data_IF_395640775194
#
_entry.id   IF_395640775194
#
_cell.length_a   1.000
_cell.length_b   1.000
_cell.length_c   1.000
_cell.angle_alpha   90.00
_cell.angle_beta   90.00
_cell.angle_gamma   90.00
#
_symmetry.space_group_name_H-M   'P 1'
#
loop_
_entity.id
_entity.type
_entity.pdbx_description
1 polymer ?
#
# COMPACT_ATOMS: atom_id res chain seq x y z
N UNK A 1 -10.26 21.80 2.65
CA UNK A 1 -10.42 20.63 1.82
C UNK A 1 -11.49 21.06 0.88
N UNK A 2 -11.16 21.06 -0.38
CA UNK A 2 -11.64 21.50 -1.48
C UNK A 2 -12.74 20.40 -2.12
N UNK A 3 -11.96 18.98 -1.70
CA UNK A 3 -12.66 17.60 -2.05
C UNK A 3 -13.44 16.69 -1.25
N UNK A 4 -13.23 17.41 0.21
CA UNK A 4 -14.16 16.76 0.86
C UNK A 4 -15.72 16.83 0.37
N UNK A 5 -16.05 15.35 0.91
CA UNK A 5 -17.39 14.97 0.02
C UNK A 5 -17.76 14.35 -1.28
N UNK A 6 -16.68 14.65 -2.02
CA UNK A 6 -16.53 14.41 -3.69
C UNK A 6 -16.52 13.04 -3.49
N UNK A 7 -17.00 12.24 -4.81
CA UNK A 7 -16.66 11.22 -5.52
C UNK A 7 -15.37 11.18 -5.62
N UNK A 8 -14.81 9.80 -6.08
CA UNK A 8 -13.14 10.05 -6.52
C UNK A 8 -13.22 10.41 -8.09
N UNK A 9 -13.82 10.77 -8.72
CA UNK A 9 -13.87 11.35 -10.46
C UNK A 9 -13.68 12.31 -10.47
N UNK A 10 -15.01 12.89 -9.17
CA UNK A 10 -15.26 14.64 -9.13
C UNK A 10 -14.03 15.08 -8.15
N UNK A 11 -13.21 14.52 -7.60
CA UNK A 11 -12.30 15.06 -6.90
C UNK A 11 -10.86 15.05 -7.42
N UNK A 12 -10.75 14.13 -8.63
CA UNK A 12 -9.13 14.16 -9.22
C UNK A 12 -9.95 15.25 -10.54
N UNK A 13 -10.88 15.15 -10.65
CA UNK A 13 -11.19 16.38 -11.78
C UNK A 13 -10.75 17.81 -11.21
N UNK A 14 -11.30 18.40 -10.20
CA UNK A 14 -11.07 19.27 -9.40
C UNK A 14 -9.91 20.26 -9.03
N UNK A 15 -8.85 18.58 -8.50
CA UNK A 15 -7.48 18.50 -8.39
C UNK A 15 -6.28 18.74 -9.34
N UNK A 16 -7.10 18.09 -11.03
CA UNK A 16 -6.56 18.34 -12.30
C UNK A 16 -6.75 19.79 -12.29
N UNK A 17 -8.00 20.44 -12.57
CA UNK A 17 -7.91 21.78 -12.95
C UNK A 17 -7.74 22.91 -11.94
N UNK A 18 -6.86 22.44 -10.20
CA UNK A 18 -6.87 23.19 -9.84
C UNK A 18 -5.00 23.32 -9.61
N UNK A 19 -4.50 22.41 -10.19
CA UNK A 19 -2.88 21.55 -11.21
C UNK A 19 -2.94 22.92 -12.48
N UNK A 20 -3.87 22.52 -13.26
CA UNK A 20 -3.83 23.26 -14.48
C UNK A 20 -3.79 25.12 -14.16
N UNK A 21 -4.84 25.61 -13.36
CA UNK A 21 -4.73 27.41 -13.02
C UNK A 21 -3.63 27.60 -12.36
N UNK A 22 -2.58 26.72 -11.84
CA UNK A 22 -2.11 27.04 -10.96
C UNK A 22 -0.97 27.14 -12.21
N UNK A 23 -0.54 26.72 -13.36
CA UNK A 23 0.60 26.67 -14.38
C UNK A 23 0.42 27.62 -14.79
N UNK A 24 -1.10 27.46 -15.88
CA UNK A 24 -1.48 28.70 -16.69
C UNK A 24 -1.40 29.60 -16.69
N UNK A 25 -2.18 29.99 -15.29
CA UNK A 25 -1.55 31.24 -14.32
C UNK A 25 -0.35 31.67 -13.92
N UNK A 26 0.28 31.00 -14.02
CA UNK A 26 1.18 31.43 -12.84
C UNK A 26 1.18 31.52 -11.34
N UNK A 27 -0.05 30.72 -10.82
CA UNK A 27 -0.30 31.26 -9.71
C UNK A 27 0.20 29.78 -8.39
N UNK A 28 0.66 30.29 -6.90
CA UNK A 28 0.59 29.26 -5.80
C UNK A 28 -0.52 28.88 -5.58
N UNK A 29 -0.99 27.78 -5.41
CA UNK A 29 -2.28 27.53 -4.74
C UNK A 29 -1.87 26.18 -3.78
N UNK A 30 -2.03 26.36 -2.49
CA UNK A 30 -2.23 25.65 -1.72
C UNK A 30 -3.33 25.54 -0.78
N UNK A 31 -2.87 23.82 -0.70
CA UNK A 31 -4.47 23.22 -0.05
C UNK A 31 -4.47 22.34 0.89
N UNK A 32 -4.88 22.52 2.37
CA UNK A 32 -5.06 21.42 2.77
C UNK A 32 -5.73 20.28 2.66
N UNK A 33 -5.02 18.92 3.01
CA UNK A 33 -6.01 17.67 2.93
C UNK A 33 -5.60 16.26 3.34
N UNK A 34 -6.41 15.56 3.57
CA UNK A 34 -6.42 14.28 4.67
C UNK A 34 -6.40 13.59 3.06
N UNK A 35 -6.19 13.32 1.99
CA UNK A 35 -6.08 12.77 0.94
C UNK A 35 -4.86 12.31 0.68
N UNK A 36 -3.83 11.60 1.15
CA UNK A 36 -2.15 11.44 1.05
C UNK A 36 -1.82 11.06 -0.84
N UNK A 37 -2.84 9.74 -0.97
CA UNK A 37 -2.83 9.79 -2.02
C UNK A 37 -2.72 10.75 -3.66
N UNK A 38 -3.66 11.32 -3.73
CA UNK A 38 -4.20 12.30 -4.17
C UNK A 38 -3.08 13.58 -4.09
N UNK A 39 -2.47 14.01 -2.79
CA UNK A 39 -1.57 14.45 -3.04
C UNK A 39 -0.61 14.31 -3.41
N UNK A 40 0.32 13.29 -3.25
CA UNK A 40 1.51 12.73 -3.85
C UNK A 40 1.72 12.67 -5.17
N UNK A 41 0.20 12.61 -5.46
CA UNK A 41 0.27 12.23 -7.66
C UNK A 41 0.34 13.93 -7.94
N UNK A 42 -0.74 14.61 -7.96
CA UNK A 42 -0.95 15.83 -8.42
C UNK A 42 -0.27 17.13 -7.82
N UNK A 43 0.66 17.43 -6.73
CA UNK A 43 1.05 18.35 -5.86
C UNK A 43 2.83 18.68 -6.12
N UNK A 44 3.75 19.37 -6.52
CA UNK A 44 4.86 19.75 -6.48
C UNK A 44 5.52 19.98 -5.04
N UNK A 45 4.79 20.11 -4.33
CA UNK A 45 5.50 20.61 -3.21
C UNK A 45 4.15 19.77 -2.20
N UNK A 46 4.68 19.07 -0.60
CA UNK A 46 4.52 18.92 0.24
C UNK A 46 4.79 19.23 1.62
N UNK A 47 3.38 20.09 2.10
CA UNK A 47 3.75 20.32 3.51
C UNK A 47 3.39 19.35 4.43
N UNK A 48 3.91 18.81 5.32
CA UNK A 48 3.85 17.66 6.58
C UNK A 48 3.89 17.91 7.22
N UNK A 49 2.16 18.30 8.44
CA UNK A 49 2.10 18.55 9.75
C UNK A 49 2.38 17.77 10.81
N UNK A 50 3.36 17.34 11.49
CA UNK A 50 3.39 16.36 12.62
C UNK A 50 3.67 16.83 14.06
N UNK A 51 3.10 16.00 14.98
CA UNK A 51 3.32 16.74 16.04
C UNK A 51 4.45 16.11 16.97
N UNK A 52 5.21 15.81 15.72
CA UNK A 52 6.58 15.44 16.61
C UNK A 52 7.70 16.29 15.72
N UNK A 53 7.48 16.00 14.39
CA UNK A 53 8.83 16.91 13.67
C UNK A 53 8.42 18.20 13.68
N UNK A 54 6.97 18.86 13.64
CA UNK A 54 6.30 20.07 13.22
C UNK A 54 5.94 20.05 11.69
N UNK A 55 6.47 20.80 11.13
CA UNK A 55 6.02 21.38 9.42
C UNK A 55 7.65 20.83 8.85
N UNK A 56 7.42 20.05 7.82
CA UNK A 56 8.18 20.10 7.04
C UNK A 56 7.77 20.11 6.02
N UNK A 57 8.28 20.15 4.90
CA UNK A 57 8.19 21.16 3.55
C UNK A 57 8.91 20.49 2.28
N UNK A 58 9.02 20.12 1.42
CA UNK A 58 9.61 20.23 0.07
C UNK A 58 8.93 19.70 -0.86
N UNK A 59 9.65 19.30 -2.60
CA UNK A 59 9.28 19.02 -3.17
C UNK A 59 8.57 17.54 -2.96
N UNK A 60 7.63 17.30 -3.89
CA UNK A 60 7.43 15.57 -3.38
C UNK A 60 8.20 14.35 -3.64
N UNK A 61 8.86 14.10 -4.67
CA UNK A 61 9.90 12.92 -4.72
C UNK A 61 11.14 13.13 -3.23
N UNK A 62 11.50 14.10 -3.64
CA UNK A 62 12.15 14.57 -2.53
C UNK A 62 11.42 13.74 -1.16
N UNK A 63 10.78 14.46 -0.83
CA UNK A 63 10.12 13.53 0.30
C UNK A 63 9.71 12.78 0.64
N UNK A 64 9.21 11.86 -0.58
CA UNK A 64 8.90 10.19 -0.36
C UNK A 64 10.38 10.03 -0.48
N UNK A 65 11.25 9.57 -1.51
CA UNK A 65 12.49 9.45 -1.78
C UNK A 65 13.53 9.81 0.09
N UNK A 66 13.70 10.47 0.38
CA UNK A 66 14.22 10.69 1.74
C UNK A 66 13.05 9.97 2.79
N UNK A 67 11.97 9.41 3.31
CA UNK A 67 11.16 8.40 3.52
C UNK A 67 10.72 9.83 4.90
N UNK A 68 10.43 10.95 4.82
CA UNK A 68 9.28 11.85 5.14
C UNK A 68 7.71 11.43 5.46
N UNK A 69 7.50 10.82 5.13
CA UNK A 69 6.01 9.61 5.24
C UNK A 69 6.27 8.90 6.30
N UNK A 70 6.96 8.77 6.63
CA UNK A 70 7.48 7.68 7.87
C UNK A 70 7.14 8.30 9.21
N UNK A 71 7.20 9.84 8.99
CA UNK A 71 6.72 10.71 10.23
C UNK A 71 5.30 10.68 10.26
N UNK A 72 4.64 10.96 9.20
CA UNK A 72 3.30 11.15 9.67
C UNK A 72 2.45 10.49 10.37
N UNK A 73 2.85 9.28 10.71
CA UNK A 73 2.33 8.36 11.43
C UNK A 73 3.21 7.11 12.37
N UNK A 74 4.00 7.71 13.17
CA UNK A 74 5.31 7.31 13.94
C UNK A 74 5.03 6.37 15.16
N UNK A 75 3.55 6.33 15.12
CA UNK A 75 2.87 5.48 16.24
C UNK A 75 1.60 4.26 15.73
N UNK A 76 1.95 3.12 16.13
CA UNK A 76 1.08 2.38 15.67
C UNK A 76 1.74 1.63 14.53
N UNK A 77 0.96 0.17 14.14
CA UNK A 77 0.79 -0.14 13.19
C UNK A 77 0.44 0.15 11.69
N UNK A 78 1.20 0.98 11.71
CA UNK A 78 1.05 1.81 9.94
C UNK A 78 2.33 2.25 9.48
N UNK A 79 2.64 1.49 8.25
CA UNK A 79 3.76 1.73 7.38
C UNK A 79 3.39 2.50 5.82
N UNK A 80 3.90 3.51 5.65
CA UNK A 80 3.93 3.52 3.74
C UNK A 80 4.79 2.80 2.96
N UNK A 81 3.76 2.37 1.83
CA UNK A 81 4.35 1.95 0.63
C UNK A 81 4.91 2.86 -0.29
N UNK A 82 6.19 2.90 -0.22
CA UNK A 82 6.99 3.23 -1.32
C UNK A 82 6.45 3.34 -2.69
N UNK A 83 6.66 2.41 -3.05
CA UNK A 83 6.33 1.34 -4.29
C UNK A 83 4.75 1.97 -4.68
N UNK A 84 3.69 1.82 -4.43
CA UNK A 84 2.25 2.23 -4.38
C UNK A 84 2.32 3.89 -3.93
N UNK A 85 2.48 4.13 -2.89
CA UNK A 85 2.24 5.65 -2.36
C UNK A 85 0.95 5.66 -1.30
N UNK A 86 1.10 4.87 -0.84
CA UNK A 86 -0.37 4.19 -0.14
C UNK A 86 0.09 4.15 1.58
N UNK A 87 -0.81 4.46 2.66
CA UNK A 87 -0.39 3.87 3.96
C UNK A 87 -1.48 2.58 4.14
N UNK A 88 -0.81 1.53 4.72
CA UNK A 88 -0.83 0.55 4.79
C UNK A 88 -1.05 0.07 6.49
N UNK A 89 -1.66 -1.02 6.92
CA UNK A 89 -1.65 -1.79 8.40
C UNK A 89 -0.50 -2.48 8.61
N UNK A 90 0.60 -2.07 9.26
CA UNK A 90 1.46 -3.60 9.61
C UNK A 90 0.79 -4.80 10.37
N UNK A 91 0.45 -5.74 9.41
CA UNK A 91 -0.12 -7.21 10.12
C UNK A 91 1.02 -7.83 10.72
N UNK A 92 1.03 -7.89 12.19
CA UNK A 92 1.97 -9.34 13.12
C UNK A 92 0.81 -10.46 12.66
N UNK A 93 0.98 -11.25 12.16
CA UNK A 93 -0.32 -12.23 12.26
C UNK A 93 0.38 -13.19 13.31
N UNK A 94 -0.88 -14.28 13.41
CA UNK A 94 0.09 -15.41 14.76
C UNK A 94 0.53 -16.39 14.06
N UNK A 95 0.27 -16.66 12.05
CA UNK A 95 1.07 -17.69 11.70
C UNK A 95 2.02 -16.86 10.37
N UNK A 96 2.85 -17.80 10.20
CA UNK A 96 3.83 -17.25 9.40
C UNK A 96 3.89 -18.25 8.18
N UNK A 97 3.55 -17.52 6.72
CA UNK A 97 3.31 -18.37 5.17
C UNK A 97 4.07 -17.35 4.17
N UNK A 98 5.26 -18.34 3.55
CA UNK A 98 5.94 -18.09 2.78
C UNK A 98 5.38 -18.04 1.54
N UNK A 99 5.37 -16.69 0.34
CA UNK A 99 4.81 -16.67 -0.58
C UNK A 99 5.47 -16.04 -2.12
N UNK A 100 5.26 -16.70 -3.51
CA UNK A 100 5.80 -16.44 -4.02
C UNK A 100 4.46 -16.27 -4.98
N UNK A 101 5.34 -15.21 -6.39
CA UNK A 101 3.87 -15.29 -7.06
C UNK A 101 4.91 -14.66 -8.50
N UNK A 102 3.91 -15.05 -9.82
CA UNK A 102 4.89 -14.73 -11.29
C UNK A 102 4.90 -13.28 -11.55
N UNK A 103 4.31 -12.57 -10.89
CA UNK A 103 4.24 -11.01 -10.69
C UNK A 103 4.00 -10.25 -9.90
N UNK A 104 4.47 -8.84 -9.31
CA UNK A 104 4.67 -8.34 -8.53
C UNK A 104 3.25 -7.81 -7.99
N UNK A 105 2.14 -7.72 -8.62
CA UNK A 105 0.52 -7.72 -9.00
C UNK A 105 -0.41 -8.57 -8.04
N UNK A 106 0.34 -10.02 -8.22
CA UNK A 106 -0.30 -11.16 -7.89
C UNK A 106 0.49 -11.48 -6.22
N UNK A 107 1.49 -10.91 -6.38
CA UNK A 107 2.17 -11.12 -4.95
C UNK A 107 2.06 -10.31 -4.22
N UNK A 108 1.31 -8.55 -4.58
CA UNK A 108 0.93 -7.72 -3.78
C UNK A 108 -0.71 -8.21 -2.95
N UNK A 109 -1.42 -8.92 -4.28
CA UNK A 109 -2.63 -8.66 -4.03
C UNK A 109 -2.72 -10.02 -2.94
N UNK A 110 -2.23 -10.89 -3.36
CA UNK A 110 -1.93 -12.19 -2.12
C UNK A 110 -1.29 -11.97 -0.99
N UNK A 111 -0.55 -10.93 -0.70
CA UNK A 111 -0.20 -11.03 0.33
C UNK A 111 -1.35 -10.18 1.23
N UNK A 112 -1.79 -9.03 0.19
CA UNK A 112 -3.07 -8.75 1.24
C UNK A 112 -3.91 -9.06 1.55
N UNK A 113 -4.56 -10.35 0.68
CA UNK A 113 -5.25 -11.51 1.21
C UNK A 113 -4.99 -12.40 2.49
N UNK A 114 -3.67 -12.37 2.48
CA UNK A 114 -2.82 -13.43 3.70
C UNK A 114 -3.42 -12.31 4.81
N UNK A 115 -2.54 -11.39 4.81
CA UNK A 115 -2.59 -10.03 6.21
C UNK A 115 -4.03 -10.31 6.13
N UNK A 116 -4.86 -10.22 5.80
CA UNK A 116 -6.35 -9.60 6.17
C UNK A 116 -6.90 -11.11 6.81
N UNK A 117 -6.29 -12.48 6.49
CA UNK A 117 -6.96 -13.62 7.40
C UNK A 117 -5.61 -13.88 8.44
N UNK A 118 -4.90 -12.85 9.26
CA UNK A 118 -3.90 -13.19 9.81
C UNK A 118 -2.71 -13.72 10.17
N UNK A 119 -2.23 -13.71 9.04
CA UNK A 119 -0.98 -14.20 8.64
C UNK A 119 0.34 -13.31 7.67
N UNK A 120 1.52 -13.51 8.66
CA UNK A 120 3.10 -12.83 8.31
C UNK A 120 3.39 -13.40 6.90
N UNK A 121 2.99 -12.83 5.87
CA UNK A 121 3.80 -12.74 4.93
C UNK A 121 5.55 -12.87 4.68
N UNK A 122 6.58 -14.32 4.79
CA UNK A 122 8.00 -13.93 4.44
C UNK A 122 8.43 -14.63 3.07
N UNK A 123 9.58 -13.56 2.78
CA UNK A 123 10.16 -13.99 1.74
C UNK A 123 10.84 -15.46 1.43
N UNK A 124 10.57 -16.22 0.78
CA UNK A 124 11.32 -17.64 0.32
C UNK A 124 12.65 -17.42 0.59
N UNK A 125 13.26 -16.73 0.53
CA UNK A 125 15.16 -16.62 0.57
C UNK A 125 14.89 -16.92 2.13
N UNK A 126 14.53 -15.90 3.12
CA UNK A 126 14.86 -15.86 4.73
C UNK A 126 14.08 -17.05 5.46
N UNK A 127 13.16 -17.52 5.33
CA UNK A 127 11.88 -18.47 5.39
C UNK A 127 12.56 -19.42 6.39
N UNK A 128 12.47 -19.56 7.77
CA UNK A 128 12.11 -21.20 8.88
C UNK A 128 11.55 -22.13 7.59
N UNK A 129 12.40 -23.27 7.79
CA UNK A 129 12.11 -24.23 7.32
C UNK A 129 10.61 -24.98 7.80
N UNK A 130 9.63 -25.28 7.00
CA UNK A 130 8.75 -26.50 7.60
C UNK A 130 7.23 -24.99 7.55
N UNK A 131 7.47 -24.23 7.45
CA UNK A 131 6.07 -23.10 6.95
C UNK A 131 5.68 -23.37 6.16
N UNK A 132 4.30 -23.18 5.55
CA UNK A 132 3.29 -23.54 4.54
C UNK A 132 3.90 -22.32 3.31
N UNK A 133 3.83 -22.95 2.55
CA UNK A 133 4.45 -22.25 0.85
C UNK A 133 3.53 -22.21 -0.01
N UNK A 134 3.24 -20.96 -0.38
CA UNK A 134 1.53 -20.21 -1.34
C UNK A 134 2.72 -20.04 -2.69
N UNK A 135 2.61 -21.01 -3.67
CA UNK A 135 3.02 -20.16 -5.08
C UNK A 135 1.86 -20.09 -5.59
N UNK A 136 1.55 -18.86 -5.83
CA UNK A 136 0.47 -18.34 -7.18
C UNK A 136 1.09 -17.35 -8.70
N UNK A 137 0.55 -18.87 -9.37
CA UNK A 137 1.03 -18.77 -11.23
C UNK A 137 0.06 -17.72 -11.42
N UNK A 138 -1.58 -17.46 -11.25
CA UNK A 138 -2.54 -16.81 -12.04
C UNK A 138 -3.48 -16.76 -10.98
N UNK A 139 -4.53 -15.68 -11.18
CA UNK A 139 -5.90 -15.68 -10.21
C UNK A 139 -5.97 -17.20 -9.98
N UNK A 140 -6.46 -18.23 -10.73
CA UNK A 140 -6.89 -19.35 -10.93
C UNK A 140 -6.31 -20.42 -10.55
N UNK A 141 -4.81 -20.59 -10.19
CA UNK A 141 -3.46 -21.26 -9.97
C UNK A 141 -2.71 -20.82 -9.24
N UNK A 142 -3.42 -21.38 -7.95
CA UNK A 142 -2.74 -21.20 -6.51
C UNK A 142 -2.58 -22.90 -5.69
N UNK A 143 -1.07 -22.80 -5.79
CA UNK A 143 -0.41 -24.17 -4.76
C UNK A 143 -0.25 -23.71 -3.23
N UNK A 144 -0.67 -24.51 -2.63
CA UNK A 144 -0.30 -24.42 -0.92
C UNK A 144 0.39 -26.06 -0.62
N UNK A 145 1.83 -25.50 -0.18
CA UNK A 145 2.06 -26.57 -0.16
C UNK A 145 2.40 -26.67 1.75
N UNK A 146 2.26 -27.56 2.56
CA UNK A 146 2.32 -27.49 3.74
C UNK A 146 2.47 -28.92 4.23
N UNK A 147 3.82 -29.65 5.02
CA UNK A 147 3.76 -30.51 5.97
C UNK A 147 4.34 -31.61 4.70
N UNK A 148 4.42 -31.79 3.56
CA UNK A 148 5.02 -32.45 2.51
C UNK A 148 3.92 -32.72 1.19
N UNK A 149 2.17 -31.71 1.98
CA UNK A 149 1.15 -32.23 0.87
C UNK A 149 1.11 -31.37 0.57
N UNK A 150 0.82 -30.98 -1.30
CA UNK A 150 0.11 -29.60 -2.17
C UNK A 150 -1.07 -29.63 -2.38
N UNK A 151 -1.35 -28.85 -2.10
CA UNK A 151 -3.12 -28.53 -2.59
C UNK A 151 -2.63 -27.35 -3.52
N UNK A 152 -3.89 -27.97 -4.40
CA UNK A 152 -4.74 -26.43 -5.90
C UNK A 152 -5.63 -25.69 -5.26
N UNK A 153 -5.73 -24.55 -5.68
CA UNK A 153 -6.97 -24.17 -5.46
C UNK A 153 -7.38 -23.06 -7.13
N UNK A 154 -8.16 -23.06 -7.58
CA UNK A 154 -9.04 -22.19 -8.66
C UNK A 154 -9.37 -20.87 -8.02
N UNK A 155 -9.00 -20.25 -6.90
CA UNK A 155 -9.48 -19.22 -6.44
C UNK A 155 -8.71 -18.57 -5.43
N UNK A 156 -8.97 -17.89 -5.14
CA UNK A 156 -8.87 -16.88 -3.30
C UNK A 156 -9.53 -17.03 -2.38
N UNK A 157 -10.75 -16.98 -2.78
CA UNK A 157 -12.05 -17.63 -2.23
C UNK A 157 -11.79 -18.92 -1.28
N UNK A 158 -11.62 -20.28 -2.28
CA UNK A 158 -11.76 -21.40 -1.88
C UNK A 158 -10.35 -21.69 -1.39
N UNK A 159 -8.88 -20.89 -1.23
CA UNK A 159 -8.11 -20.97 -0.26
C UNK A 159 -7.97 -20.12 0.66
N UNK A 160 -8.86 -19.41 0.76
CA UNK A 160 -8.73 -18.53 1.97
C UNK A 160 -10.05 -19.20 2.92
N UNK A 161 -10.92 -19.98 2.29
CA UNK A 161 -11.63 -21.00 2.99
C UNK A 161 -10.80 -22.19 3.48
N UNK A 162 -9.84 -22.36 3.41
CA UNK A 162 -9.09 -23.67 3.43
C UNK A 162 -8.40 -23.45 5.03
N UNK A 163 -7.61 -22.37 4.62
CA UNK A 163 -6.61 -21.49 5.68
C UNK A 163 -6.92 -20.80 6.77
N UNK A 164 -8.53 -20.94 6.80
CA UNK A 164 -8.75 -20.31 8.54
C UNK A 164 -8.54 -20.84 9.48
#
# INVERSE_FOLDING_TARGET
EPTAFLDVVSRIEIMTLLHQLAVEQNKAILLSTHDIEQALVLSDKLWLLSKETGLQCGVTEDMILNHRMDTLFSHGNIRFDYDHGIYYPTVNGKQEITVEATDETLLHWTINALNRHGYTCLQTQNAPAGLPHLQVIAPDALYLTWGGKQRTFTSFGKLLEEIK
#
